data_IF_023813316350
#
_entry.id   IF_023813316350
#
_cell.length_a   1.000
_cell.length_b   1.000
_cell.length_c   1.000
_cell.angle_alpha   90.00
_cell.angle_beta   90.00
_cell.angle_gamma   90.00
#
_symmetry.space_group_name_H-M   'P 1'
#
loop_
_entity.id
_entity.type
_entity.pdbx_description
1 polymer ?
#
# COMPACT_ATOMS: atom_id res chain seq x y z
N UNK A 1 39.16 26.27 -40.31
CA UNK A 1 37.92 26.57 -40.31
C UNK A 1 36.96 25.89 -38.28
N UNK A 2 36.56 26.49 -37.86
CA UNK A 2 36.30 27.14 -37.12
C UNK A 2 34.59 26.48 -37.33
N UNK A 3 34.54 25.56 -36.54
CA UNK A 3 32.89 24.86 -36.52
C UNK A 3 31.54 25.14 -35.86
N UNK A 4 30.46 25.46 -36.49
CA UNK A 4 30.05 26.24 -35.87
C UNK A 4 29.06 25.42 -34.88
N UNK A 5 28.77 26.59 -33.73
CA UNK A 5 28.32 25.58 -32.28
C UNK A 5 26.81 25.57 -32.73
N UNK A 6 26.06 24.49 -32.31
CA UNK A 6 24.88 24.27 -32.14
C UNK A 6 24.71 24.52 -31.19
N UNK A 7 23.61 25.71 -30.60
CA UNK A 7 22.52 25.15 -29.57
C UNK A 7 21.94 24.46 -29.11
N UNK A 8 22.30 23.61 -28.04
CA UNK A 8 21.71 22.99 -27.23
C UNK A 8 20.41 23.60 -26.93
N UNK A 9 18.99 22.85 -27.25
CA UNK A 9 17.66 23.09 -26.81
C UNK A 9 17.01 22.49 -25.57
N UNK A 10 17.97 21.64 -25.09
CA UNK A 10 17.22 20.41 -24.73
C UNK A 10 16.87 21.23 -22.75
N UNK A 11 17.76 22.14 -22.60
CA UNK A 11 17.65 23.00 -21.40
C UNK A 11 17.49 24.07 -21.74
N UNK A 12 16.82 24.51 -22.39
CA UNK A 12 16.00 25.98 -22.25
C UNK A 12 14.89 26.22 -21.54
N UNK A 13 14.63 26.65 -20.32
CA UNK A 13 13.44 26.88 -19.36
C UNK A 13 13.72 26.44 -18.13
N UNK A 14 12.60 26.55 -17.37
CA UNK A 14 12.84 26.02 -15.84
C UNK A 14 12.09 24.53 -15.75
N UNK A 15 12.96 23.49 -15.35
CA UNK A 15 12.77 22.11 -15.07
C UNK A 15 11.78 22.09 -14.34
N UNK A 16 10.22 21.65 -14.95
CA UNK A 16 9.29 21.60 -13.81
C UNK A 16 9.23 20.30 -13.11
N UNK A 17 9.73 19.64 -13.67
CA UNK A 17 9.64 17.94 -12.37
C UNK A 17 10.75 18.20 -11.13
N UNK A 18 9.97 17.81 -10.34
CA UNK A 18 10.81 17.58 -9.30
C UNK A 18 11.35 15.89 -8.96
N UNK A 19 12.39 16.07 -8.16
CA UNK A 19 12.96 14.85 -7.65
C UNK A 19 12.54 13.56 -7.78
N UNK A 20 12.46 12.60 -8.99
CA UNK A 20 11.56 11.31 -8.63
C UNK A 20 12.06 10.44 -7.75
N UNK A 21 10.79 9.97 -6.81
CA UNK A 21 11.37 8.81 -5.64
C UNK A 21 11.38 7.43 -6.29
N UNK A 22 12.88 6.95 -6.33
CA UNK A 22 13.00 5.25 -6.92
C UNK A 22 11.97 4.59 -6.47
N UNK A 23 10.43 4.15 -7.47
CA UNK A 23 9.45 3.18 -6.91
C UNK A 23 9.78 1.62 -7.91
N UNK A 24 9.39 0.72 -7.79
CA UNK A 24 9.48 -0.68 -8.88
C UNK A 24 8.01 -0.98 -8.79
N UNK A 25 7.67 -1.20 -10.14
CA UNK A 25 6.15 -2.25 -9.70
C UNK A 25 6.38 -3.35 -10.65
N UNK A 26 5.71 -4.02 -10.00
CA UNK A 26 5.11 -5.48 -10.70
C UNK A 26 4.08 -5.79 -10.76
N UNK A 27 3.52 -6.64 -11.64
CA UNK A 27 2.15 -7.60 -11.66
C UNK A 27 2.64 -9.00 -11.20
N UNK A 28 1.61 -8.81 -10.18
CA UNK A 28 1.68 -10.30 -8.69
C UNK A 28 -0.01 -10.73 -9.30
N UNK A 29 -0.06 -12.07 -8.41
CA UNK A 29 -1.39 -12.37 -8.23
C UNK A 29 -1.99 -11.83 -6.80
N UNK A 30 -2.85 -11.91 -6.47
CA UNK A 30 -3.49 -12.09 -4.92
C UNK A 30 -2.99 -12.59 -4.27
N UNK A 31 -2.69 -13.82 -4.34
CA UNK A 31 -2.41 -14.77 -3.86
C UNK A 31 -0.39 -14.20 -3.42
N UNK A 32 -0.04 -13.41 -4.58
CA UNK A 32 1.38 -13.23 -4.31
C UNK A 32 1.49 -11.57 -3.52
N UNK A 33 0.45 -11.50 -3.33
CA UNK A 33 -0.04 -9.65 -2.62
C UNK A 33 -0.15 -10.04 -1.07
N UNK A 34 -1.44 -10.85 -0.88
CA UNK A 34 -1.39 -11.61 0.29
C UNK A 34 0.20 -12.28 1.18
N UNK A 35 0.99 -12.66 0.46
CA UNK A 35 2.14 -13.36 0.86
C UNK A 35 3.18 -11.54 1.50
N UNK A 36 2.73 -10.69 0.82
CA UNK A 36 3.82 -9.89 0.80
C UNK A 36 2.81 -8.74 1.91
N UNK A 37 2.13 -8.96 2.09
CA UNK A 37 1.53 -7.93 3.06
C UNK A 37 1.03 -8.97 4.40
N UNK A 38 1.76 -9.91 4.58
CA UNK A 38 2.07 -10.39 5.51
C UNK A 38 0.89 -11.54 5.75
N UNK A 39 -0.15 -11.03 4.97
CA UNK A 39 -1.50 -13.06 5.35
C UNK A 39 -1.13 -14.48 5.13
N UNK A 40 -1.02 -15.33 5.68
CA UNK A 40 -0.75 -16.43 5.49
C UNK A 40 -2.24 -17.32 5.32
N UNK A 41 -2.34 -18.16 4.29
CA UNK A 41 -3.38 -18.16 3.86
C UNK A 41 -3.80 -19.88 4.10
N UNK A 42 -3.27 -20.38 5.07
CA UNK A 42 -3.15 -21.39 5.64
C UNK A 42 -3.64 -21.75 6.76
N UNK A 43 -3.22 -20.45 7.87
CA UNK A 43 -3.68 -20.23 9.23
C UNK A 43 -4.85 -19.38 9.19
N UNK A 44 -5.37 -18.53 8.08
CA UNK A 44 -5.89 -17.27 7.90
C UNK A 44 -5.73 -16.35 8.73
N UNK A 45 -4.25 -15.99 8.77
CA UNK A 45 -3.64 -15.45 10.00
C UNK A 45 -2.58 -14.20 9.42
N UNK A 46 -2.51 -13.14 10.54
CA UNK A 46 -1.08 -12.57 9.48
C UNK A 46 0.00 -13.19 10.56
N UNK A 47 1.10 -13.29 9.72
CA UNK A 47 2.40 -13.54 9.55
C UNK A 47 3.13 -12.68 10.51
N UNK A 48 3.86 -13.22 11.40
CA UNK A 48 4.43 -12.44 12.85
C UNK A 48 5.50 -12.97 12.91
N UNK A 49 6.21 -12.59 12.97
CA UNK A 49 7.49 -12.60 13.35
C UNK A 49 8.24 -12.58 14.80
N UNK A 50 8.92 -13.41 15.70
CA UNK A 50 9.47 -13.20 16.35
C UNK A 50 10.12 -12.45 16.43
N UNK A 51 10.89 -10.58 16.71
CA UNK A 51 12.21 -10.14 16.69
C UNK A 51 12.34 -9.78 18.30
N UNK A 52 13.45 -9.85 18.77
CA UNK A 52 13.94 -9.86 20.67
C UNK A 52 12.38 -10.57 21.21
N UNK A 53 12.10 -11.46 21.03
CA UNK A 53 10.98 -12.29 21.41
C UNK A 53 9.54 -11.11 21.81
N UNK A 54 9.72 -9.93 20.74
CA UNK A 54 8.52 -9.08 20.52
C UNK A 54 7.44 -9.46 19.21
N UNK A 55 6.53 -9.98 19.26
CA UNK A 55 6.14 -9.98 18.10
C UNK A 55 5.73 -9.10 17.14
N UNK A 56 6.16 -9.26 15.66
CA UNK A 56 6.18 -7.98 14.59
C UNK A 56 5.66 -8.77 13.43
N UNK A 57 4.68 -7.97 13.33
CA UNK A 57 3.81 -7.95 11.32
C UNK A 57 4.95 -7.62 10.52
N UNK A 58 4.59 -8.80 9.43
CA UNK A 58 5.41 -8.82 8.22
C UNK A 58 5.33 -7.31 7.52
N UNK A 59 3.82 -6.95 7.48
CA UNK A 59 3.46 -5.97 7.02
C UNK A 59 2.29 -5.03 8.16
N UNK A 60 2.45 -3.34 7.75
CA UNK A 60 1.94 -2.49 8.90
C UNK A 60 0.95 -2.34 7.59
N UNK A 61 -0.26 -2.58 8.23
CA UNK A 61 -1.47 -1.83 7.64
C UNK A 61 -1.65 -0.22 8.13
N UNK A 62 -1.68 0.09 9.56
CA UNK A 62 -1.51 1.03 9.56
C UNK A 62 -0.08 1.95 10.08
N UNK A 63 0.09 2.38 8.54
CA UNK A 63 1.85 3.23 8.93
C UNK A 63 1.39 4.83 9.27
N UNK A 64 2.37 4.75 10.02
CA UNK A 64 2.80 5.95 10.46
C UNK A 64 4.00 6.86 9.65
N UNK A 65 4.28 8.28 10.07
CA UNK A 65 4.91 9.44 9.98
C UNK A 65 5.31 10.03 10.86
N UNK A 66 6.64 10.74 11.21
CA UNK A 66 7.01 11.28 12.18
C UNK A 66 6.95 12.72 11.52
N UNK A 67 6.37 13.44 12.46
CA UNK A 67 5.90 15.01 12.28
C UNK A 67 7.59 16.08 12.63
N UNK A 68 7.44 17.17 12.36
CA UNK A 68 8.77 18.39 12.67
C UNK A 68 8.75 18.29 14.39
N UNK A 69 7.81 17.93 15.18
CA UNK A 69 7.66 17.92 16.51
C UNK A 69 7.96 16.20 17.56
N UNK A 70 8.43 15.37 16.44
CA UNK A 70 8.66 13.89 16.69
C UNK A 70 7.49 13.65 16.73
N UNK A 71 6.38 13.40 17.04
CA UNK A 71 4.93 13.13 17.21
C UNK A 71 4.38 12.20 15.47
N UNK A 72 4.50 10.96 16.08
CA UNK A 72 4.19 9.78 15.21
C UNK A 72 2.38 10.18 14.73
N UNK A 73 2.32 10.10 13.38
CA UNK A 73 0.80 10.48 12.65
C UNK A 73 0.81 9.38 12.27
N UNK A 74 -0.90 9.15 12.17
CA UNK A 74 -1.45 7.69 11.12
C UNK A 74 -1.72 8.58 10.20
N UNK A 75 -1.11 8.61 8.89
CA UNK A 75 -1.85 9.73 7.85
C UNK A 75 -2.99 8.91 7.12
N UNK A 76 -2.98 7.93 6.79
CA UNK A 76 -4.42 7.17 6.40
C UNK A 76 -5.52 7.10 7.26
N UNK A 77 -6.91 7.40 6.53
CA UNK A 77 -7.99 7.38 7.04
C UNK A 77 -8.47 5.82 7.32
N UNK A 78 -9.03 5.97 8.68
CA UNK A 78 -9.72 4.72 8.93
C UNK A 78 -10.30 3.73 7.81
N UNK A 79 -11.10 2.89 8.23
CA UNK A 79 -11.56 1.68 7.55
C UNK A 79 -13.23 2.20 7.30
N UNK A 80 -13.63 3.16 5.91
CA UNK A 80 -14.77 3.35 5.69
C UNK A 80 -15.60 3.16 4.61
N UNK A 81 -14.86 1.82 4.00
CA UNK A 81 -15.80 1.65 2.97
C UNK A 81 -17.03 0.63 3.54
N UNK A 82 -18.26 1.38 3.01
CA UNK A 82 -19.31 0.39 3.17
C UNK A 82 -19.25 -0.89 2.41
N UNK A 83 -20.58 -2.27 2.97
CA UNK A 83 -20.21 -3.39 2.65
C UNK A 83 -20.71 -3.60 0.97
N UNK A 84 -21.30 -2.57 0.65
CA UNK A 84 -21.63 -2.61 -1.43
C UNK A 84 -20.25 -2.23 -1.75
N UNK A 85 -19.61 -1.01 -1.12
CA UNK A 85 -18.72 -0.85 -1.92
C UNK A 85 -16.85 -2.10 -1.83
N UNK A 86 -17.34 -2.45 -0.49
CA UNK A 86 -16.10 -3.94 -0.41
C UNK A 86 -16.82 -5.03 -1.57
N UNK A 87 -18.29 -5.44 -1.54
CA UNK A 87 -18.93 -6.47 -2.94
C UNK A 87 -18.35 -5.93 -3.81
N UNK A 88 -18.39 -4.66 -4.55
CA UNK A 88 -17.99 -4.22 -5.69
C UNK A 88 -16.82 -4.39 -5.96
N UNK A 89 -15.56 -4.60 -5.20
CA UNK A 89 -14.44 -4.90 -4.96
C UNK A 89 -14.40 -6.22 -5.88
N UNK A 90 -14.99 -7.19 -5.15
CA UNK A 90 -15.14 -8.39 -5.51
C UNK A 90 -15.62 -8.97 -7.43
N UNK A 91 -16.99 -8.30 -6.66
CA UNK A 91 -17.44 -8.12 -8.33
C UNK A 91 -16.48 -7.84 -9.61
N UNK A 92 -15.64 -6.77 -9.44
CA UNK A 92 -14.44 -6.21 -10.07
C UNK A 92 -13.46 -7.24 -10.57
N UNK A 93 -13.24 -7.99 -9.65
CA UNK A 93 -12.27 -9.38 -9.69
C UNK A 93 -12.69 -10.22 -10.46
N UNK A 94 -14.25 -10.73 -10.24
CA UNK A 94 -15.02 -11.52 -10.93
C UNK A 94 -15.06 -11.25 -12.29
N UNK A 95 -15.04 -10.31 -12.87
CA UNK A 95 -15.22 -9.40 -14.08
C UNK A 95 -13.96 -8.88 -15.06
N UNK A 96 -13.00 -9.42 -14.26
CA UNK A 96 -11.40 -8.98 -14.60
C UNK A 96 -11.36 -7.61 -14.92
N UNK A 97 -11.66 -6.70 -13.94
CA UNK A 97 -11.43 -5.37 -14.38
C UNK A 97 -10.34 -4.91 -12.98
N UNK A 98 -9.45 -4.31 -13.43
CA UNK A 98 -8.20 -3.80 -12.31
C UNK A 98 -8.73 -3.05 -11.18
N UNK A 99 -8.81 -3.73 -10.09
CA UNK A 99 -8.33 -3.25 -8.88
C UNK A 99 -7.72 -2.06 -8.09
N UNK A 100 -6.27 -1.67 -9.13
CA UNK A 100 -5.31 -0.67 -8.88
C UNK A 100 -4.49 -0.84 -8.65
N UNK A 101 -3.65 0.02 -7.72
CA UNK A 101 -2.72 -0.21 -7.28
C UNK A 101 -2.35 -0.28 -5.84
N UNK A 102 -1.48 -1.59 -5.19
CA UNK A 102 -1.20 -1.21 -3.94
C UNK A 102 0.02 -0.88 -3.75
N UNK A 103 0.49 -0.10 -2.45
CA UNK A 103 2.02 0.38 -2.91
C UNK A 103 2.37 -0.01 -0.98
N UNK A 104 3.71 -0.45 -1.09
CA UNK A 104 4.26 -0.72 -0.20
C UNK A 104 5.43 0.29 -0.25
N UNK A 105 6.26 0.37 1.30
CA UNK A 105 7.38 0.28 1.75
C UNK A 105 8.36 -0.21 2.47
N UNK A 106 9.57 -1.07 2.10
CA UNK A 106 10.09 -1.70 2.65
C UNK A 106 10.86 -1.23 4.10
N UNK A 107 10.96 -2.05 5.07
CA UNK A 107 11.50 -1.08 6.37
C UNK A 107 12.61 -2.36 6.75
N UNK A 108 14.36 -1.32 6.37
CA UNK A 108 15.23 -2.05 6.64
C UNK A 108 15.38 -2.40 8.26
N UNK A 109 16.27 -3.91 8.31
CA UNK A 109 16.08 -4.36 9.77
C UNK A 109 16.30 -3.36 10.99
N UNK A 110 17.85 -2.58 10.43
CA UNK A 110 17.70 -1.47 11.16
C UNK A 110 16.41 -1.26 11.80
N UNK A 111 15.69 -0.50 11.43
CA UNK A 111 14.56 0.63 10.87
C UNK A 111 14.04 -0.33 13.02
N UNK A 112 13.44 -1.59 12.00
CA UNK A 112 12.37 -2.20 13.05
C UNK A 112 13.41 -2.64 14.25
N UNK A 113 14.62 -3.21 14.19
CA UNK A 113 15.26 -3.44 15.43
C UNK A 113 15.43 -2.02 16.60
N UNK A 114 15.64 -0.91 15.80
CA UNK A 114 15.44 0.24 16.63
C UNK A 114 14.37 0.79 17.23
N UNK A 115 13.34 0.62 16.67
CA UNK A 115 12.22 0.98 17.13
C UNK A 115 11.47 -0.39 18.46
N UNK A 116 12.25 -1.74 18.12
CA UNK A 116 11.85 -2.56 19.29
C UNK A 116 12.46 -2.51 20.06
N UNK A 117 13.74 -1.99 20.35
CA UNK A 117 14.66 -1.24 21.32
C UNK A 117 14.33 -0.07 22.14
N UNK A 118 13.63 0.91 21.66
CA UNK A 118 12.96 2.10 21.90
C UNK A 118 11.34 1.92 22.64
N UNK A 119 11.07 0.36 22.17
CA UNK A 119 10.00 -0.10 23.02
C UNK A 119 8.41 0.40 21.78
N UNK A 120 8.61 1.28 20.96
CA UNK A 120 7.70 1.47 19.71
C UNK A 120 6.62 0.54 18.78
N UNK A 121 6.61 -0.13 19.40
CA UNK A 121 5.77 -1.13 18.78
C UNK A 121 4.20 -0.98 17.58
N UNK A 122 3.52 0.03 17.88
CA UNK A 122 2.42 0.63 17.33
C UNK A 122 3.26 1.28 16.12
N UNK A 123 2.73 0.97 15.06
CA UNK A 123 2.83 1.33 13.66
C UNK A 123 4.41 0.59 12.87
N UNK A 124 4.84 -0.84 13.65
CA UNK A 124 6.49 -1.54 13.17
C UNK A 124 5.68 -2.54 12.63
N UNK A 125 6.34 -2.56 11.28
CA UNK A 125 6.57 -3.97 10.55
C UNK A 125 7.42 -3.79 9.93
N UNK A 126 8.05 -4.83 9.21
CA UNK A 126 9.05 -5.01 7.98
C UNK A 126 8.87 -4.50 6.66
N UNK A 127 7.67 -4.59 6.46
CA UNK A 127 7.10 -3.23 5.57
C UNK A 127 5.61 -2.74 5.88
N UNK A 128 5.28 -1.60 4.98
CA UNK A 128 4.01 -0.71 5.35
C UNK A 128 3.38 -0.33 4.38
N UNK A 129 2.02 -0.93 4.44
CA UNK A 129 0.80 -0.66 3.33
C UNK A 129 0.85 0.46 3.01
N UNK A 130 1.13 1.52 2.12
CA UNK A 130 1.11 2.84 2.34
C UNK A 130 -0.18 2.91 1.19
N UNK A 131 -0.50 2.64 0.19
CA UNK A 131 -1.71 2.61 0.01
C UNK A 131 -2.44 1.23 -0.47
N UNK A 132 -4.04 1.50 -0.37
CA UNK A 132 -4.65 0.07 -0.84
C UNK A 132 -5.31 -0.41 0.46
N UNK A 133 -5.09 -0.09 1.39
CA UNK A 133 -5.57 -0.52 2.36
C UNK A 133 -7.14 -0.84 2.75
N UNK A 134 -8.16 0.01 2.26
CA UNK A 134 -9.64 -0.23 2.11
C UNK A 134 -9.52 -1.45 0.73
N UNK A 135 -8.82 -1.85 0.18
CA UNK A 135 -9.10 -2.63 -0.77
C UNK A 135 -8.13 -4.16 -0.51
N UNK A 136 -7.12 -4.06 0.23
CA UNK A 136 -6.65 -4.97 1.22
C UNK A 136 -7.78 -5.91 2.14
N UNK A 137 -7.72 -4.86 3.15
CA UNK A 137 -8.62 -5.18 3.93
C UNK A 137 -9.71 -6.00 3.47
N UNK A 138 -10.61 -5.33 2.67
CA UNK A 138 -12.02 -5.94 2.24
C UNK A 138 -11.28 -7.14 1.07
N UNK A 139 -10.58 -7.20 0.60
CA UNK A 139 -9.95 -8.87 -0.07
C UNK A 139 -9.42 -10.03 0.92
N UNK A 140 -9.24 -9.40 2.35
CA UNK A 140 -9.10 -10.51 3.58
C UNK A 140 -10.19 -11.00 3.83
N UNK A 141 -11.09 -9.56 4.60
CA UNK A 141 -12.26 -9.91 4.92
C UNK A 141 -13.56 -10.89 4.02
N UNK A 142 -13.34 -10.49 2.70
CA UNK A 142 -14.26 -11.58 2.04
C UNK A 142 -13.41 -13.09 2.12
N UNK A 143 -12.03 -13.64 1.64
CA UNK A 143 -11.22 -14.55 2.07
C UNK A 143 -11.39 -15.09 3.46
N UNK A 144 -11.79 -14.46 4.49
CA UNK A 144 -12.08 -15.01 5.93
C UNK A 144 -13.87 -15.11 5.74
N UNK A 145 -14.46 -15.24 5.29
CA UNK A 145 -15.83 -15.09 4.89
C UNK A 145 -16.92 -14.01 5.76
N UNK A 146 -16.04 -13.01 6.33
CA UNK A 146 -16.57 -11.91 7.05
C UNK A 146 -17.64 -10.91 6.53
N UNK A 147 -18.23 -11.39 5.21
CA UNK A 147 -19.06 -10.72 4.15
C UNK A 147 -19.15 -11.51 3.43
N UNK A 148 -20.32 -12.16 2.76
CA UNK A 148 -21.01 -12.05 1.15
C UNK A 148 -20.63 -10.97 -0.12
N UNK A 149 -20.45 -11.85 -1.51
CA UNK A 149 -20.42 -11.17 -2.42
C UNK A 149 -21.65 -10.59 -2.86
N UNK A 150 -21.85 -10.28 -3.99
CA UNK A 150 -23.45 -9.51 -4.13
C UNK A 150 -24.70 -10.83 -4.59
N UNK A 151 -23.65 -12.01 -4.73
CA UNK A 151 -24.92 -12.79 -4.81
C UNK A 151 -25.26 -13.62 -3.49
N UNK A 152 -24.82 -13.32 -2.40
CA UNK A 152 -24.65 -13.90 -1.40
C UNK A 152 -23.85 -14.88 -0.91
N UNK A 153 -22.88 -15.40 -1.84
CA UNK A 153 -21.82 -16.29 -1.54
C UNK A 153 -20.86 -15.35 -0.47
N UNK A 154 -20.21 -16.16 0.15
CA UNK A 154 -19.29 -16.36 1.08
C UNK A 154 -18.03 -16.68 0.29
N UNK A 155 -16.84 -16.64 0.60
CA UNK A 155 -15.39 -17.50 -0.29
C UNK A 155 -15.27 -18.77 0.04
N UNK A 156 -15.89 -19.65 1.48
CA UNK A 156 -16.17 -21.04 1.26
C UNK A 156 -16.81 -21.59 0.13
N UNK A 157 -17.99 -20.65 -0.10
CA UNK A 157 -19.17 -21.17 -0.91
C UNK A 157 -19.13 -21.36 -2.54
N UNK A 158 -17.99 -20.71 -2.84
CA UNK A 158 -17.13 -20.33 -3.89
C UNK A 158 -17.04 -21.92 -4.58
N UNK A 159 -17.04 -22.40 -5.45
CA UNK A 159 -16.31 -23.59 -5.93
C UNK A 159 -14.18 -23.67 -5.99
N UNK A 160 -14.09 -25.11 -5.67
CA UNK A 160 -12.79 -25.29 -5.50
C UNK A 160 -11.90 -23.97 -6.87
N UNK A 161 -12.64 -24.53 -8.26
CA UNK A 161 -12.22 -23.32 -9.59
C UNK A 161 -12.22 -21.94 -9.18
N UNK A 162 -13.88 -21.50 -9.10
CA UNK A 162 -13.56 -20.28 -8.89
C UNK A 162 -12.84 -19.23 -7.60
N UNK A 163 -12.20 -20.36 -6.49
CA UNK A 163 -11.57 -19.93 -5.12
C UNK A 163 -9.96 -19.40 -5.98
N UNK A 164 -9.67 -20.39 -6.78
CA UNK A 164 -8.38 -20.23 -7.35
C UNK A 164 -8.80 -19.65 -8.35
N UNK A 165 -9.30 -19.13 -9.14
CA UNK A 165 -9.45 -17.83 -9.81
C UNK A 165 -9.08 -16.70 -9.17
N UNK A 166 -9.96 -16.39 -8.35
CA UNK A 166 -10.28 -14.97 -7.42
C UNK A 166 -8.65 -14.78 -6.67
N UNK A 167 -7.89 -16.15 -6.38
CA UNK A 167 -6.63 -15.90 -6.11
C UNK A 167 -5.70 -15.92 -6.92
N UNK A 168 -5.36 -16.32 -8.04
CA UNK A 168 -4.51 -16.17 -9.08
C UNK A 168 -4.99 -14.83 -10.05
N UNK A 169 -6.08 -13.98 -9.65
CA UNK A 169 -6.21 -12.88 -10.34
C UNK A 169 -4.91 -12.13 -10.57
N UNK A 170 -4.86 -11.04 -11.81
CA UNK A 170 -3.61 -10.77 -11.60
C UNK A 170 -3.62 -8.95 -12.45
N UNK A 171 -4.80 -8.38 -12.12
CA UNK A 171 -5.46 -7.40 -12.71
C UNK A 171 -5.38 -6.22 -11.76
N UNK A 172 -4.02 -6.32 -11.21
CA UNK A 172 -2.95 -5.36 -10.29
C UNK A 172 -2.06 -5.22 -10.31
N UNK A 173 -1.63 -3.96 -9.48
CA UNK A 173 -0.16 -3.01 -9.13
C UNK A 173 0.40 -3.68 -8.52
N UNK A 174 1.30 -4.32 -8.31
CA UNK A 174 2.38 -3.91 -6.60
C UNK A 174 3.32 -2.93 -6.96
N UNK A 175 3.19 -1.77 -6.45
CA UNK A 175 4.25 -0.86 -6.00
C UNK A 175 4.95 -0.75 -4.77
N UNK A 176 6.59 -0.96 -5.15
CA UNK A 176 8.14 -1.00 -3.94
C UNK A 176 8.31 -0.01 -3.80
N UNK A 177 8.55 0.84 -2.75
CA UNK A 177 9.66 1.77 -2.08
C UNK A 177 10.49 1.05 -1.54
N UNK A 178 11.52 1.47 -1.73
CA UNK A 178 12.99 1.21 -1.33
C UNK A 178 13.14 1.34 0.20
N UNK A 179 13.90 0.50 0.80
CA UNK A 179 14.25 0.83 2.21
C UNK A 179 15.03 2.18 2.75
N UNK A 180 15.60 2.58 1.86
CA UNK A 180 15.86 4.08 1.75
C UNK A 180 14.77 5.28 1.61
N UNK A 181 13.82 4.86 1.27
CA UNK A 181 11.99 6.06 0.90
C UNK A 181 12.47 6.77 2.51
N UNK A 182 11.89 7.92 2.45
CA UNK A 182 11.86 8.61 3.58
C UNK A 182 10.37 9.35 3.81
N UNK A 183 9.93 8.98 4.86
CA UNK A 183 8.91 9.56 5.22
C UNK A 183 7.69 10.40 4.30
N UNK A 184 8.73 11.63 3.68
CA UNK A 184 8.52 12.45 2.56
C UNK A 184 8.36 11.74 0.97
N UNK A 185 8.63 10.79 1.04
CA UNK A 185 8.67 9.84 -0.62
C UNK A 185 7.50 9.10 -0.16
N UNK A 186 7.46 8.63 1.20
CA UNK A 186 5.97 7.98 1.41
C UNK A 186 4.87 8.91 1.00
N UNK A 187 4.79 9.95 1.77
CA UNK A 187 3.58 10.55 1.96
C UNK A 187 3.67 11.97 0.87
N UNK A 188 4.80 11.84 -0.48
CA UNK A 188 4.42 12.19 -2.04
C UNK A 188 3.65 11.46 -2.70
N UNK A 189 4.20 9.89 -2.36
CA UNK A 189 3.57 8.22 -3.14
C UNK A 189 1.99 9.00 -2.62
N UNK A 190 1.66 8.79 -1.65
CA UNK A 190 0.71 8.63 -1.12
C UNK A 190 -0.66 9.38 -2.13
N UNK A 191 0.21 10.70 -1.99
CA UNK A 191 -0.73 11.69 -2.59
C UNK A 191 -0.73 12.09 -3.71
N UNK A 192 0.19 11.36 -4.77
CA UNK A 192 -0.18 11.30 -6.21
C UNK A 192 -0.90 10.64 -6.89
N UNK A 193 -1.01 9.62 -5.86
CA UNK A 193 -1.92 8.46 -6.09
C UNK A 193 -3.14 8.63 -6.28
N UNK A 194 -4.08 9.34 -4.96
CA UNK A 194 -4.87 9.85 -4.50
C UNK A 194 -5.45 10.48 -5.04
N UNK A 195 -3.98 11.58 -5.91
CA UNK A 195 -4.60 12.99 -6.67
C UNK A 195 -5.28 12.74 -7.93
N UNK A 196 -4.88 11.26 -8.62
CA UNK A 196 -5.20 10.55 -9.99
C UNK A 196 -6.07 9.49 -10.34
N UNK A 197 -6.87 9.05 -8.66
CA UNK A 197 -7.97 8.16 -8.76
C UNK A 197 -9.19 8.70 -8.02
N UNK A 198 -9.61 7.57 -7.80
CA UNK A 198 -11.58 7.75 -7.08
C UNK A 198 -10.80 8.59 -5.55
N UNK A 199 -11.61 10.06 -5.89
CA UNK A 199 -11.80 11.15 -4.89
C UNK A 199 -11.43 10.93 -3.35
N UNK A 200 -10.72 10.72 -2.50
CA UNK A 200 -10.71 11.01 -0.94
C UNK A 200 -11.57 12.64 -1.17
N UNK A 201 -11.40 12.14 0.32
CA UNK A 201 -12.05 13.67 0.34
C UNK A 201 -11.34 15.05 0.66
N UNK A 202 -11.35 15.79 0.03
CA UNK A 202 -11.11 16.94 0.12
C UNK A 202 -10.52 17.81 1.41
N UNK A 203 -10.76 17.04 2.67
CA UNK A 203 -10.82 17.07 4.12
C UNK A 203 -9.49 16.36 4.42
N UNK A 204 -9.80 15.16 3.77
CA UNK A 204 -8.35 14.22 4.12
C UNK A 204 -7.18 14.55 3.40
N UNK A 205 -7.54 14.99 2.72
CA UNK A 205 -6.15 15.54 1.35
C UNK A 205 -5.46 16.69 2.01
N UNK A 206 -6.50 17.75 2.83
CA UNK A 206 -5.99 18.74 3.19
C UNK A 206 -5.10 18.30 4.69
N UNK A 207 -5.92 17.27 5.20
CA UNK A 207 -5.26 16.55 6.65
C UNK A 207 -3.64 16.20 6.13
N UNK A 208 -3.51 15.52 5.37
CA UNK A 208 -2.49 14.64 4.87
C UNK A 208 -1.23 16.01 4.53
N UNK A 209 -1.88 16.85 3.71
CA UNK A 209 -0.97 18.28 3.29
C UNK A 209 -0.75 18.85 5.05
N UNK A 210 -1.09 18.68 5.83
CA UNK A 210 -0.83 19.91 6.66
C UNK A 210 0.11 19.36 7.66
N UNK A 211 0.54 17.97 7.51
CA UNK A 211 1.57 17.22 8.45
C UNK A 211 3.07 17.93 7.46
N UNK A 212 3.80 18.25 8.27
CA UNK A 212 5.38 19.05 8.64
C UNK A 212 6.20 17.74 9.16
N UNK A 213 6.60 17.08 8.46
CA UNK A 213 7.63 16.13 8.36
C UNK A 213 9.31 16.69 8.98
N UNK A 214 9.47 15.99 10.24
CA UNK A 214 10.70 16.55 10.60
C UNK A 214 12.03 15.87 9.59
#
# INVERSE_FOLDING_TARGET
>A
MITEVEKDVDHIGANPFTTEVRVTSYQIDLESLFMRCGFDRKDKEDRIEKHFGVPIPECCLTPSVIDKDGIEIEYQRGLVWSLEQKQLLIESIYNHVEIGKFVIRKRSWNWVERRVKEKKIAHTGFSDLVDGKQRFTSLIDFYQNRFPDLHGNYFSDLSAKAQREFTRYRHLTYVELDEDATDSDTLHTFLSINFAGVPMSREHLHFVKSIKLK
#
